data_IF_934073296368
#
_entry.id   IF_934073296368
#
_cell.length_a   1.000
_cell.length_b   1.000
_cell.length_c   1.000
_cell.angle_alpha   90.00
_cell.angle_beta   90.00
_cell.angle_gamma   90.00
#
_symmetry.space_group_name_H-M   'P 1'
#
loop_
_entity.id
_entity.type
_entity.pdbx_description
1 polymer ?
#
# COMPACT_ATOMS: atom_id res chain seq x y z
N UNK A 1 14.70 -5.69 -29.94
CA UNK A 1 13.49 -6.14 -29.21
C UNK A 1 13.78 -7.14 -27.83
N UNK A 2 13.65 -6.64 -27.04
CA UNK A 2 13.80 -7.22 -25.84
C UNK A 2 12.67 -8.00 -25.18
N UNK A 3 12.34 -9.22 -25.22
CA UNK A 3 11.15 -9.99 -24.48
C UNK A 3 11.28 -10.03 -23.21
N UNK A 4 10.13 -9.05 -22.30
CA UNK A 4 9.89 -9.08 -20.81
C UNK A 4 9.40 -10.39 -20.22
N UNK A 5 9.54 -10.38 -18.97
CA UNK A 5 8.87 -11.75 -18.11
C UNK A 5 7.24 -11.85 -18.52
N UNK A 6 6.88 -10.64 -18.67
CA UNK A 6 5.08 -10.37 -19.06
C UNK A 6 4.76 -10.33 -20.41
N UNK A 7 6.14 -11.04 -21.50
CA UNK A 7 5.50 -11.56 -22.45
C UNK A 7 5.71 -10.39 -23.52
N UNK A 8 5.78 -9.03 -23.03
CA UNK A 8 5.39 -7.62 -23.77
C UNK A 8 6.77 -7.86 -24.45
N UNK A 9 7.12 -7.14 -25.74
CA UNK A 9 8.26 -6.97 -26.61
C UNK A 9 8.46 -5.88 -26.91
N UNK A 10 9.60 -5.41 -25.87
CA UNK A 10 10.41 -3.79 -25.90
C UNK A 10 11.34 -3.23 -27.10
N UNK A 11 10.49 -2.48 -27.77
CA UNK A 11 11.68 -1.86 -29.00
C UNK A 11 12.64 -1.02 -28.20
N UNK A 12 14.24 -0.66 -28.90
CA UNK A 12 15.04 0.33 -28.59
C UNK A 12 14.43 1.70 -28.77
N UNK A 13 13.39 1.98 -29.47
CA UNK A 13 12.96 3.04 -29.52
C UNK A 13 11.54 3.39 -30.31
N UNK A 14 10.81 4.28 -29.05
CA UNK A 14 9.49 4.61 -29.62
C UNK A 14 9.60 5.77 -30.01
N UNK A 15 9.30 6.66 -31.22
CA UNK A 15 8.57 7.76 -31.25
C UNK A 15 7.34 8.38 -31.90
N UNK A 16 6.65 9.35 -32.34
CA UNK A 16 5.61 10.13 -32.63
C UNK A 16 4.85 8.52 -33.59
N UNK A 17 5.51 7.65 -34.44
CA UNK A 17 4.83 6.62 -35.04
C UNK A 17 4.16 5.80 -34.01
N UNK A 18 4.49 5.34 -32.79
CA UNK A 18 4.11 4.55 -31.96
C UNK A 18 2.72 5.56 -31.04
N UNK A 19 2.06 6.48 -31.40
CA UNK A 19 1.44 7.36 -30.94
C UNK A 19 0.38 6.57 -30.82
N UNK A 20 -0.72 6.63 -29.52
CA UNK A 20 -2.09 6.33 -29.79
C UNK A 20 -3.13 6.80 -30.16
N UNK A 21 -3.92 6.31 -30.49
CA UNK A 21 -5.11 7.06 -31.51
C UNK A 21 -6.35 7.66 -30.41
N UNK A 22 -6.41 8.67 -30.98
CA UNK A 22 -7.77 9.06 -30.36
C UNK A 22 -7.10 10.26 -29.64
N UNK A 23 -8.08 11.47 -28.83
CA UNK A 23 -7.75 12.64 -28.34
C UNK A 23 -7.45 12.07 -26.72
N UNK A 24 -6.37 12.41 -25.97
CA UNK A 24 -5.95 12.10 -24.88
C UNK A 24 -6.46 11.15 -24.27
N UNK A 25 -6.32 9.72 -24.81
CA UNK A 25 -7.14 8.78 -23.93
C UNK A 25 -6.55 8.18 -22.16
N UNK A 26 -5.62 9.07 -21.77
CA UNK A 26 -5.25 9.03 -20.60
C UNK A 26 -6.18 10.02 -19.73
N UNK A 27 -6.82 11.09 -20.20
CA UNK A 27 -7.85 11.72 -19.08
C UNK A 27 -6.42 12.98 -18.93
N UNK A 28 -7.34 13.64 -17.82
CA UNK A 28 -6.57 14.73 -17.20
C UNK A 28 -6.27 13.83 -16.12
N UNK A 29 -5.55 14.63 -14.96
CA UNK A 29 -5.39 13.89 -13.92
C UNK A 29 -6.57 14.60 -12.55
N UNK A 30 -7.23 13.35 -12.04
CA UNK A 30 -8.51 13.57 -11.27
C UNK A 30 -9.84 13.45 -11.72
N UNK A 31 -9.77 12.91 -13.08
CA UNK A 31 -10.92 12.66 -14.11
C UNK A 31 -10.78 11.08 -14.73
N UNK A 32 -11.93 10.16 -15.08
CA UNK A 32 -11.72 9.12 -16.16
C UNK A 32 -10.58 9.21 -17.13
N UNK A 33 -10.21 8.32 -17.16
CA UNK A 33 -10.05 6.86 -16.99
C UNK A 33 -8.99 6.85 -15.40
N UNK A 34 -8.98 7.89 -14.67
CA UNK A 34 -7.61 8.32 -13.75
C UNK A 34 -5.93 7.79 -14.01
N UNK A 35 -5.63 7.64 -15.14
CA UNK A 35 -4.56 6.93 -15.66
C UNK A 35 -3.30 7.98 -14.80
N UNK A 36 -3.70 9.03 -15.05
CA UNK A 36 -2.46 10.37 -14.49
C UNK A 36 -2.94 10.30 -12.91
N UNK A 37 -3.29 9.90 -12.32
CA UNK A 37 -3.67 9.80 -10.85
C UNK A 37 -4.56 11.20 -10.38
N UNK A 38 -4.38 11.76 -9.27
CA UNK A 38 -5.06 12.36 -8.32
C UNK A 38 -3.80 14.13 -8.42
N UNK A 39 -4.50 15.33 -8.22
CA UNK A 39 -3.62 16.62 -8.25
C UNK A 39 -3.35 16.51 -6.58
N UNK A 40 -3.77 15.98 -5.75
CA UNK A 40 -3.78 15.71 -4.07
C UNK A 40 -2.18 15.40 -3.84
N UNK A 41 -1.21 14.90 -4.62
CA UNK A 41 -0.28 14.38 -4.34
C UNK A 41 1.16 15.35 -5.11
N UNK A 42 0.41 16.36 -6.06
CA UNK A 42 1.13 17.36 -6.41
C UNK A 42 1.14 18.15 -5.45
N UNK A 43 -0.08 18.95 -4.73
CA UNK A 43 -0.43 19.93 -4.04
C UNK A 43 0.15 19.21 -2.49
N UNK A 44 0.32 18.24 -1.99
CA UNK A 44 0.60 18.04 -0.94
C UNK A 44 2.15 17.01 -0.27
N UNK A 45 1.97 16.83 -1.53
CA UNK A 45 3.50 15.34 -1.37
C UNK A 45 2.78 14.15 -1.28
N UNK A 46 3.48 12.89 -1.45
CA UNK A 46 2.41 11.76 -1.16
C UNK A 46 2.96 11.66 0.05
N UNK A 47 1.95 10.77 0.90
CA UNK A 47 2.23 9.97 2.59
C UNK A 47 3.88 9.37 2.68
N UNK A 48 4.33 9.90 3.19
CA UNK A 48 5.78 9.29 3.52
C UNK A 48 5.50 8.38 4.78
N UNK A 49 4.92 6.94 4.52
CA UNK A 49 4.50 6.07 5.53
C UNK A 49 5.68 4.87 5.97
N UNK A 50 6.22 5.07 7.16
CA UNK A 50 7.64 3.92 7.51
C UNK A 50 6.71 2.42 8.39
N UNK A 51 7.18 1.68 8.08
CA UNK A 51 6.81 0.78 8.97
C UNK A 51 7.81 0.09 10.13
N UNK A 52 7.17 -0.18 11.10
CA UNK A 52 7.55 -0.25 12.38
C UNK A 52 7.01 -1.72 12.37
N UNK A 53 7.96 -2.42 12.90
CA UNK A 53 7.98 -4.24 12.89
C UNK A 53 9.33 -4.63 14.34
N UNK A 54 9.33 -4.01 14.84
CA UNK A 54 10.49 -3.82 16.47
C UNK A 54 9.48 -5.01 17.49
N UNK A 55 10.51 -6.09 17.73
CA UNK A 55 9.13 -7.33 18.61
C UNK A 55 9.55 -6.20 20.14
N UNK A 56 10.82 -5.47 20.54
CA UNK A 56 10.28 -4.77 21.63
C UNK A 56 9.86 -3.42 21.68
N UNK A 57 8.46 -3.54 22.51
CA UNK A 57 7.54 -2.16 22.00
C UNK A 57 8.22 -0.69 22.92
N UNK A 58 9.11 -0.93 23.41
CA UNK A 58 9.73 0.63 23.92
C UNK A 58 10.73 0.91 22.61
N UNK A 59 11.41 0.39 22.33
CA UNK A 59 12.61 0.38 21.36
C UNK A 59 11.05 0.61 20.29
N UNK A 60 10.36 -0.14 19.42
CA UNK A 60 9.66 0.44 18.08
C UNK A 60 8.83 1.70 18.80
N UNK A 61 8.34 2.22 20.18
CA UNK A 61 8.03 3.40 20.22
C UNK A 61 9.03 4.49 20.07
N UNK A 62 10.25 4.30 20.70
CA UNK A 62 11.31 5.65 20.70
C UNK A 62 11.58 5.20 19.09
N UNK A 63 11.51 4.40 18.20
CA UNK A 63 11.60 4.61 16.56
C UNK A 63 10.95 5.50 16.20
N UNK A 64 9.65 5.00 16.17
CA UNK A 64 8.20 6.00 16.09
C UNK A 64 8.20 7.60 16.20
N UNK A 65 8.81 8.21 17.58
CA UNK A 65 9.20 9.02 17.98
C UNK A 65 10.10 9.70 17.03
N UNK A 66 11.41 9.05 16.62
CA UNK A 66 12.53 9.50 16.31
C UNK A 66 12.07 9.61 14.39
N UNK A 67 11.61 8.39 14.24
CA UNK A 67 10.76 8.85 12.65
C UNK A 67 10.15 9.82 12.14
N UNK A 68 8.93 10.21 13.04
CA UNK A 68 8.01 10.92 13.19
C UNK A 68 9.30 12.59 12.97
N UNK A 69 9.49 13.20 14.46
CA UNK A 69 10.22 14.53 14.30
C UNK A 69 11.28 14.18 13.29
N UNK A 70 12.00 13.08 12.58
CA UNK A 70 12.44 13.17 10.89
C UNK A 70 11.74 12.90 9.68
N UNK A 71 10.42 13.61 9.78
CA UNK A 71 9.64 13.97 8.61
C UNK A 71 8.63 12.76 7.99
N UNK A 72 8.82 11.73 9.00
CA UNK A 72 7.43 10.43 8.66
C UNK A 72 6.40 11.13 9.03
N UNK A 73 5.17 10.77 7.80
CA UNK A 73 3.81 12.08 7.90
C UNK A 73 2.86 10.45 8.42
N UNK A 74 2.80 8.97 8.11
CA UNK A 74 2.32 8.45 8.62
C UNK A 74 3.11 6.90 9.33
N UNK A 75 2.35 5.74 9.88
CA UNK A 75 3.17 4.63 10.27
C UNK A 75 1.98 3.37 9.51
N UNK A 76 2.98 2.87 9.89
CA UNK A 76 2.51 1.37 9.06
C UNK A 76 3.05 0.20 10.39
N UNK A 77 1.97 -0.45 11.12
CA UNK A 77 2.15 -1.34 12.42
C UNK A 77 2.30 -2.49 11.99
N UNK A 78 3.03 -3.21 11.64
CA UNK A 78 3.49 -4.53 11.05
C UNK A 78 3.42 -5.26 12.48
N UNK A 79 2.18 -6.40 12.84
CA UNK A 79 2.37 -7.15 13.97
C UNK A 79 3.16 -8.51 13.46
N UNK A 80 3.19 -9.30 14.92
CA UNK A 80 3.88 -10.11 14.61
C UNK A 80 3.26 -11.24 14.37
N UNK A 81 3.82 -12.72 13.57
CA UNK A 81 3.19 -13.69 13.20
C UNK A 81 2.18 -14.18 13.88
N UNK A 82 1.85 -14.76 14.68
CA UNK A 82 1.06 -15.00 15.68
C UNK A 82 0.39 -13.89 15.82
N UNK A 83 -0.12 -13.17 16.39
CA UNK A 83 -0.72 -12.01 16.24
C UNK A 83 -1.35 -11.96 14.70
N UNK A 84 -0.78 -11.68 14.29
CA UNK A 84 -1.15 -12.14 12.28
C UNK A 84 -2.06 -13.47 12.18
N UNK A 85 -1.78 -14.20 12.96
CA UNK A 85 -2.95 -15.51 12.82
C UNK A 85 -3.71 -15.88 13.88
N UNK A 86 -3.65 -14.89 14.93
CA UNK A 86 -5.10 -14.65 15.72
C UNK A 86 -4.73 -15.34 16.85
N UNK A 87 -3.55 -16.18 17.03
CA UNK A 87 -2.44 -16.69 18.29
C UNK A 87 -2.06 -15.75 19.42
N UNK A 88 -2.44 -16.48 20.93
CA UNK A 88 -1.75 -15.34 22.13
C UNK A 88 -0.26 -15.76 22.16
N UNK A 89 0.45 -14.82 22.62
CA UNK A 89 1.76 -15.17 22.94
C UNK A 89 2.34 -16.55 23.92
N UNK A 90 3.14 -17.26 23.45
CA UNK A 90 3.25 -18.47 23.85
C UNK A 90 2.91 -19.80 24.04
N UNK A 91 1.75 -19.49 22.74
CA UNK A 91 1.76 -20.84 22.28
C UNK A 91 2.26 -21.60 22.06
N UNK A 92 2.58 -22.84 21.93
CA UNK A 92 4.01 -24.13 21.31
C UNK A 92 4.45 -23.87 20.73
N UNK A 93 4.16 -22.71 19.37
CA UNK A 93 5.13 -22.61 18.21
C UNK A 93 6.21 -21.65 18.75
N UNK A 94 6.83 -21.75 18.37
CA UNK A 94 8.59 -21.15 18.93
C UNK A 94 8.17 -19.82 17.60
N UNK A 95 7.84 -18.49 18.45
CA UNK A 95 7.71 -17.33 17.96
C UNK A 95 8.99 -16.89 17.21
N UNK A 96 9.14 -16.85 15.79
CA UNK A 96 10.49 -15.78 15.50
C UNK A 96 9.77 -14.70 15.95
N UNK A 97 10.94 -14.11 16.58
CA UNK A 97 10.95 -12.38 16.75
C UNK A 97 10.43 -11.14 15.65
N UNK A 98 9.46 -11.60 14.96
CA UNK A 98 9.64 -10.74 13.71
C UNK A 98 7.58 -9.76 13.53
N UNK A 99 7.92 -9.09 14.23
CA UNK A 99 7.10 -8.28 14.21
C UNK A 99 6.17 -7.43 15.63
N UNK A 100 6.21 -6.41 15.90
CA UNK A 100 5.32 -5.96 16.78
C UNK A 100 4.65 -6.82 17.20
N UNK A 101 4.69 -7.25 19.07
CA UNK A 101 4.42 -7.67 19.78
C UNK A 101 3.13 -7.24 20.69
N UNK A 102 2.06 -7.01 19.77
CA UNK A 102 0.87 -6.53 20.01
C UNK A 102 -0.51 -7.08 20.24
N UNK A 103 -0.88 -7.10 21.58
CA UNK A 103 -1.81 -7.99 21.86
C UNK A 103 -3.31 -7.46 22.36
N UNK A 104 -3.16 -6.25 22.99
CA UNK A 104 -4.24 -5.71 24.06
C UNK A 104 -3.97 -4.28 23.43
N UNK A 105 -5.09 -3.73 23.97
CA UNK A 105 -5.38 -2.52 23.93
C UNK A 105 -4.27 -1.10 24.55
N UNK A 106 -3.88 -2.11 25.80
CA UNK A 106 -2.66 -1.35 26.24
C UNK A 106 -1.50 -1.51 25.66
N UNK A 107 -1.15 -2.56 25.07
CA UNK A 107 0.36 -2.45 24.31
C UNK A 107 0.47 -1.03 22.75
N UNK A 108 -0.59 -1.34 22.41
CA UNK A 108 -0.71 -0.06 21.38
C UNK A 108 -0.46 1.24 22.35
N UNK A 109 -1.39 1.42 23.07
CA UNK A 109 -1.16 2.78 23.92
C UNK A 109 0.43 3.01 24.52
N UNK A 110 1.02 1.90 24.90
CA UNK A 110 1.70 2.36 25.11
C UNK A 110 2.73 2.43 23.99
N UNK A 111 2.84 1.71 22.96
CA UNK A 111 3.07 1.55 21.59
C UNK A 111 3.34 3.12 21.03
N UNK A 112 1.76 3.54 21.18
CA UNK A 112 1.61 4.56 20.34
C UNK A 112 1.47 5.84 21.67
N UNK A 113 2.19 6.11 22.68
CA UNK A 113 2.05 7.03 23.53
C UNK A 113 2.83 8.65 23.15
N UNK A 114 1.76 9.13 23.12
CA UNK A 114 2.32 10.71 22.59
C UNK A 114 2.40 10.95 21.16
N UNK A 115 1.77 10.22 20.28
CA UNK A 115 1.67 10.42 18.90
C UNK A 115 -0.12 10.64 18.94
N UNK A 116 -0.24 12.08 17.85
CA UNK A 116 -1.22 12.82 17.57
C UNK A 116 -1.99 12.14 16.26
N UNK A 117 -2.92 11.66 16.79
CA UNK A 117 -3.58 10.68 16.18
C UNK A 117 -5.05 11.42 14.89
N UNK A 118 -4.91 12.94 15.28
CA UNK A 118 -5.66 13.84 14.18
C UNK A 118 -4.80 14.11 13.34
N UNK A 119 -3.23 14.44 13.16
CA UNK A 119 -2.17 14.23 12.73
C UNK A 119 -2.04 13.55 11.86
N UNK A 120 -1.56 12.18 12.51
CA UNK A 120 -0.54 10.83 11.81
C UNK A 120 -1.71 9.88 11.95
N UNK A 121 -1.74 9.71 10.20
CA UNK A 121 -2.37 8.55 10.03
C UNK A 121 -2.07 7.24 10.46
N UNK A 122 -2.58 6.30 11.06
CA UNK A 122 -1.66 4.84 11.69
C UNK A 122 -2.87 3.64 10.38
N UNK A 123 -1.72 2.92 9.58
CA UNK A 123 -2.16 1.96 9.23
C UNK A 123 -1.99 0.52 10.03
N UNK A 124 -2.53 -0.85 9.98
CA UNK A 124 -2.38 -1.64 10.37
C UNK A 124 -1.42 -3.01 9.06
N UNK A 125 -0.77 -3.97 9.75
CA UNK A 125 -0.91 -4.93 8.49
C UNK A 125 -1.05 -6.03 9.95
N UNK A 126 -2.06 -6.53 9.83
CA UNK A 126 -2.63 -8.05 10.99
C UNK A 126 -3.04 -9.13 10.22
N UNK A 127 -2.73 -9.60 9.24
CA UNK A 127 -2.79 -10.91 8.70
C UNK A 127 -4.48 -11.08 8.88
N UNK A 128 -4.87 -12.41 8.93
CA UNK A 128 -5.79 -12.44 9.30
C UNK A 128 -6.88 -12.07 10.32
N UNK A 129 -5.48 -11.41 11.49
CA UNK A 129 -6.18 -11.18 12.48
C UNK A 129 -6.83 -9.60 12.64
N UNK A 130 -7.10 -9.06 11.04
CA UNK A 130 -7.60 -7.87 10.99
C UNK A 130 -8.47 -7.19 11.61
N UNK A 131 -9.52 -8.14 12.04
CA UNK A 131 -10.57 -7.61 13.00
C UNK A 131 -10.56 -7.34 14.24
N UNK A 132 -10.00 -8.40 15.32
CA UNK A 132 -9.72 -7.80 16.54
C UNK A 132 -8.24 -6.68 16.58
N UNK A 133 -7.15 -6.44 15.35
CA UNK A 133 -6.70 -5.73 15.96
C UNK A 133 -7.38 -3.69 15.16
N UNK A 134 -8.11 -3.97 14.09
CA UNK A 134 -8.91 -2.97 13.46
C UNK A 134 -9.69 -2.42 15.38
N UNK A 135 -10.12 -3.22 16.30
CA UNK A 135 -10.70 -2.71 17.20
C UNK A 135 -9.50 -2.56 18.34
N UNK A 136 -8.71 -2.99 18.62
CA UNK A 136 -7.56 -2.84 19.43
C UNK A 136 -7.46 -1.21 19.33
N UNK A 137 -7.05 -0.81 18.07
CA UNK A 137 -6.76 0.83 17.24
C UNK A 137 -8.06 1.17 17.58
N UNK A 138 -9.09 1.00 17.67
CA UNK A 138 -10.09 1.86 17.50
C UNK A 138 -10.79 2.04 19.17
N UNK A 139 -10.00 1.31 20.11
CA UNK A 139 -10.33 1.48 21.22
C UNK A 139 -9.16 2.17 21.72
N UNK A 140 -7.91 2.19 21.40
CA UNK A 140 -7.17 3.47 21.78
C UNK A 140 -7.46 5.06 21.51
N UNK A 141 -8.35 5.03 20.03
CA UNK A 141 -9.11 6.18 19.84
C UNK A 141 -10.12 7.08 20.83
N UNK A 142 -11.15 5.74 20.99
CA UNK A 142 -12.45 6.46 21.95
C UNK A 142 -11.41 6.50 23.03
N UNK A 143 -10.96 5.62 24.09
CA UNK A 143 -10.14 5.82 25.26
C UNK A 143 -9.37 7.19 25.59
N UNK A 144 -8.88 7.71 23.94
CA UNK A 144 -8.03 9.06 24.17
C UNK A 144 -9.16 10.27 23.68
N UNK A 145 -10.32 9.95 23.81
CA UNK A 145 -11.61 11.01 23.06
C UNK A 145 -11.16 11.39 21.70
N UNK A 146 -10.31 10.77 20.76
CA UNK A 146 -10.36 11.59 19.31
C UNK A 146 -11.23 11.45 18.66
N UNK A 147 -11.83 12.34 18.13
CA UNK A 147 -12.78 12.91 16.86
C UNK A 147 -12.81 12.01 15.81
N UNK A 148 -13.46 11.01 15.75
CA UNK A 148 -13.80 10.23 14.64
C UNK A 148 -13.46 10.69 13.54
N UNK A 149 -14.03 11.60 13.21
CA UNK A 149 -13.75 13.01 11.95
C UNK A 149 -12.84 13.13 11.23
N UNK A 150 -11.47 13.27 12.30
CA UNK A 150 -10.64 13.68 12.28
C UNK A 150 -9.25 12.35 11.94
N UNK A 151 -9.67 11.53 12.35
CA UNK A 151 -8.91 10.12 12.59
C UNK A 151 -8.57 9.45 10.96
N UNK A 152 -7.84 9.55 10.45
CA UNK A 152 -7.07 9.11 9.02
C UNK A 152 -6.32 7.39 9.33
N UNK A 153 -6.31 6.80 8.73
CA UNK A 153 -5.97 5.21 8.77
C UNK A 153 -6.42 4.62 7.76
N UNK A 154 -5.89 3.09 7.66
CA UNK A 154 -6.33 2.12 7.16
C UNK A 154 -5.97 0.32 8.15
N UNK A 155 -7.17 0.02 8.42
CA UNK A 155 -6.96 -1.57 8.75
C UNK A 155 -6.60 -2.77 7.57
N UNK A 156 -6.51 -2.30 6.94
CA UNK A 156 -5.97 -3.11 5.61
C UNK A 156 -6.34 -4.76 5.84
N UNK A 157 -7.64 -5.13 5.85
CA UNK A 157 -8.63 -6.30 6.09
C UNK A 157 -8.26 -6.70 4.45
N UNK A 158 -7.20 -7.90 4.75
CA UNK A 158 -6.99 -8.85 3.25
C UNK A 158 -7.36 -10.06 3.66
N UNK A 159 -8.22 -11.09 3.64
CA UNK A 159 -8.34 -12.56 3.96
C UNK A 159 -7.31 -13.30 3.22
N UNK A 160 -7.63 -12.92 1.52
CA UNK A 160 -7.04 -13.56 0.60
C UNK A 160 -5.51 -13.54 0.34
N UNK A 161 -5.00 -11.94 0.87
CA UNK A 161 -3.44 -12.05 0.91
C UNK A 161 -2.76 -12.89 1.95
N UNK A 162 -3.63 -12.64 3.63
CA UNK A 162 -3.65 -13.84 4.42
C UNK A 162 -3.59 -14.58 3.92
N UNK A 163 -4.44 -15.83 3.45
CA UNK A 163 -4.36 -17.09 2.94
C UNK A 163 -3.01 -17.32 1.93
N UNK A 164 -2.66 -16.42 1.29
CA UNK A 164 -1.92 -16.56 0.20
C UNK A 164 -0.55 -16.90 0.38
N UNK A 165 -0.21 -15.93 1.94
CA UNK A 165 0.96 -16.06 2.78
C UNK A 165 1.12 -16.96 3.60
N UNK A 166 -0.04 -17.60 4.21
CA UNK A 166 0.23 -18.28 5.36
C UNK A 166 -0.37 -19.99 4.98
N UNK A 167 -1.03 -19.68 3.73
CA UNK A 167 -1.76 -21.24 3.12
C UNK A 167 -2.81 -21.14 3.94
N UNK A 168 -3.04 -20.70 4.83
CA UNK A 168 -4.39 -21.09 5.69
C UNK A 168 -5.29 -20.06 5.97
N UNK A 169 -6.67 -20.22 6.92
CA UNK A 169 -6.84 -19.12 7.68
C UNK A 169 -7.16 -19.70 8.93
N UNK A 170 -7.50 -18.87 9.97
CA UNK A 170 -8.04 -19.24 11.38
C UNK A 170 -9.54 -19.67 11.22
N UNK A 171 -10.59 -19.19 9.98
CA UNK A 171 -11.64 -19.37 10.04
C UNK A 171 -12.45 -19.65 8.47
N UNK A 172 -13.38 -20.49 8.23
CA UNK A 172 -13.71 -20.64 6.99
C UNK A 172 -13.57 -19.01 5.90
N UNK A 173 -13.15 -19.25 4.70
CA UNK A 173 -13.01 -17.91 3.81
C UNK A 173 -14.88 -17.41 3.68
N UNK A 174 -15.71 -18.10 3.90
CA UNK A 174 -17.06 -17.07 4.12
C UNK A 174 -17.16 -16.60 5.42
N UNK A 175 -16.42 -16.77 6.34
CA UNK A 175 -16.81 -15.85 7.76
C UNK A 175 -16.05 -14.73 7.85
N UNK A 176 -14.54 -14.88 6.73
CA UNK A 176 -13.43 -14.21 6.90
C UNK A 176 -13.84 -12.71 6.18
N UNK A 177 -14.49 -13.29 5.26
CA UNK A 177 -15.29 -12.55 4.24
C UNK A 177 -15.95 -11.40 4.88
N UNK A 178 -17.43 -12.24 5.72
CA UNK A 178 -18.36 -11.79 6.35
C UNK A 178 -17.94 -10.58 7.50
N UNK A 179 -16.46 -11.35 7.81
CA UNK A 179 -16.10 -10.25 9.03
C UNK A 179 -15.18 -9.28 8.36
N UNK A 180 -14.43 -8.67 6.80
CA UNK A 180 -14.42 -8.01 5.87
C UNK A 180 -15.66 -6.81 5.91
N UNK A 181 -16.56 -7.37 5.74
CA UNK A 181 -18.11 -6.74 5.31
C UNK A 181 -18.23 -5.74 6.20
N UNK A 182 -18.33 -6.79 7.74
CA UNK A 182 -19.25 -5.81 9.03
C UNK A 182 -18.00 -4.86 9.44
N UNK A 183 -16.35 -5.40 9.32
CA UNK A 183 -15.54 -4.51 9.23
C UNK A 183 -15.97 -3.05 8.27
N UNK A 184 -15.71 -2.94 7.24
CA UNK A 184 -15.98 -2.16 6.45
C UNK A 184 -17.53 -1.44 6.51
N UNK A 185 -18.60 -1.93 6.58
CA UNK A 185 -19.51 -1.26 7.19
C UNK A 185 -19.64 -0.40 8.11
N UNK A 186 -19.22 -1.17 9.19
CA UNK A 186 -18.77 -0.27 10.50
C UNK A 186 -17.81 0.87 10.55
N UNK A 187 -16.51 1.34 9.62
CA UNK A 187 -16.05 1.92 9.47
C UNK A 187 -16.51 2.72 8.54
N UNK A 188 -17.15 2.63 7.42
CA UNK A 188 -17.56 3.73 6.64
C UNK A 188 -18.94 4.07 7.18
N UNK A 189 -19.20 3.98 8.48
CA UNK A 189 -20.20 4.81 9.22
C UNK A 189 -19.51 5.58 10.57
N UNK A 190 -18.14 4.99 10.76
CA UNK A 190 -17.95 5.40 12.50
C UNK A 190 -16.58 6.54 12.11
N UNK A 191 -16.32 6.15 10.81
CA UNK A 191 -14.41 6.71 10.68
C UNK A 191 -14.55 7.07 9.01
N UNK A 192 -15.08 8.39 8.52
CA UNK A 192 -14.97 8.40 7.40
C UNK A 192 -13.64 8.64 6.45
N UNK A 193 -12.74 9.22 7.40
CA UNK A 193 -11.31 8.94 6.64
C UNK A 193 -10.66 8.02 6.65
N UNK A 194 -10.99 6.35 7.26
CA UNK A 194 -10.65 5.62 7.35
C UNK A 194 -10.76 4.33 6.18
N UNK A 195 -9.94 3.44 5.81
CA UNK A 195 -10.29 2.81 4.32
C UNK A 195 -10.49 1.11 5.65
N UNK A 196 -11.21 0.37 5.47
CA UNK A 196 -11.25 -1.06 6.18
C UNK A 196 -9.89 -2.22 5.20
N UNK A 197 -10.18 -2.03 3.75
CA UNK A 197 -9.87 -2.55 3.19
C UNK A 197 -8.21 -2.54 2.29
N UNK A 198 -7.29 -3.63 2.25
CA UNK A 198 -5.76 -2.92 2.28
C UNK A 198 -5.51 -4.56 1.13
N UNK A 199 -6.07 -4.28 -0.44
CA UNK A 199 -5.71 -5.24 -1.28
C UNK A 199 -4.47 -5.11 -1.88
N UNK A 200 -3.55 -6.31 -1.64
CA UNK A 200 -2.07 -6.48 -0.43
C UNK A 200 -1.64 -7.30 -1.72
N UNK A 201 -1.04 -7.13 -2.68
CA UNK A 201 -0.41 -7.82 -3.15
C UNK A 201 0.95 -8.51 -3.66
N UNK A 202 1.70 -7.79 -2.28
CA UNK A 202 2.85 -8.35 -2.04
C UNK A 202 3.12 -10.09 -1.75
N UNK A 203 2.23 -10.89 -1.45
CA UNK A 203 2.64 -12.18 -1.16
C UNK A 203 2.62 -12.83 -2.61
N UNK A 204 1.95 -12.51 -3.80
CA UNK A 204 1.77 -12.76 -4.77
C UNK A 204 3.48 -12.13 -5.94
N UNK A 205 3.71 -11.02 -5.50
CA UNK A 205 4.98 -10.41 -5.83
C UNK A 205 6.05 -11.02 -5.36
N UNK A 206 6.10 -10.88 -4.09
CA UNK A 206 7.45 -11.69 -3.43
C UNK A 206 7.49 -13.25 -3.80
N UNK A 207 6.42 -14.12 -3.92
CA UNK A 207 6.54 -15.37 -4.52
C UNK A 207 7.04 -15.94 -6.01
N UNK A 208 6.91 -15.07 -6.97
CA UNK A 208 7.31 -14.68 -8.27
C UNK A 208 6.39 -14.06 -8.89
N UNK A 209 5.60 -13.84 -8.51
CA UNK A 209 4.31 -12.57 -10.10
C UNK A 209 5.15 -12.19 -11.07
N UNK A 210 4.51 -11.94 -11.83
CA UNK A 210 5.33 -10.83 -13.04
C UNK A 210 4.50 -9.90 -13.09
N UNK A 211 4.77 -8.24 -13.27
CA UNK A 211 3.78 -7.56 -13.02
C UNK A 211 2.60 -7.41 -13.94
N UNK A 212 1.99 -8.33 -14.61
CA UNK A 212 0.56 -8.44 -15.26
C UNK A 212 -0.07 -9.31 -14.13
N UNK A 213 0.71 -10.34 -13.83
CA UNK A 213 -0.14 -11.54 -12.76
C UNK A 213 -0.21 -10.39 -11.77
N UNK A 214 0.27 -9.66 -10.98
CA UNK A 214 0.11 -9.10 -9.74
C UNK A 214 -0.66 -7.83 -10.15
N UNK A 215 -0.86 -7.31 -11.11
CA UNK A 215 -1.75 -6.26 -11.06
C UNK A 215 -3.11 -7.27 -11.75
N UNK A 216 -3.44 -8.40 -12.27
CA UNK A 216 -4.66 -9.32 -12.63
C UNK A 216 -5.10 -9.68 -11.41
N UNK A 217 -3.88 -9.62 -9.95
CA UNK A 217 -4.06 -10.83 -9.04
C UNK A 217 -5.02 -8.71 -8.03
N UNK A 218 -4.30 -8.08 -8.05
CA UNK A 218 -4.79 -6.92 -7.39
C UNK A 218 -6.30 -6.65 -7.84
N UNK A 219 -6.66 -6.26 -9.51
CA UNK A 219 -8.08 -6.01 -9.88
C UNK A 219 -8.99 -7.10 -9.55
N UNK A 220 -8.41 -8.33 -9.77
CA UNK A 220 -9.41 -9.90 -8.95
C UNK A 220 -9.70 -9.88 -8.14
N UNK A 221 -9.03 -9.26 -6.75
CA UNK A 221 -9.18 -8.99 -5.18
C UNK A 221 -9.84 -8.22 -4.75
N UNK A 222 -9.97 -6.25 -5.71
CA UNK A 222 -10.53 -5.91 -5.86
C UNK A 222 -11.82 -5.32 -6.37
N UNK A 223 -12.29 -6.63 -7.28
CA UNK A 223 -13.43 -6.85 -7.54
C UNK A 223 -14.39 -7.99 -6.51
N UNK A 224 -13.76 -8.92 -6.36
CA UNK A 224 -14.14 -9.51 -5.34
C UNK A 224 -14.79 -8.71 -4.14
N UNK A 225 -13.76 -8.20 -3.50
CA UNK A 225 -14.49 -6.95 -2.22
C UNK A 225 -14.98 -6.04 -2.69
N UNK A 226 -15.69 -5.19 -3.95
CA UNK A 226 -16.10 -4.37 -4.34
C UNK A 226 -17.48 -5.56 -4.83
N UNK A 227 -17.67 -5.72 -5.10
CA UNK A 227 -18.76 -6.98 -5.14
C UNK A 227 -19.86 -7.82 -3.96
N UNK A 228 -18.78 -7.80 -3.10
CA UNK A 228 -19.12 -8.21 -1.68
C UNK A 228 -19.25 -6.76 -0.53
N UNK A 229 -18.88 -5.76 -0.85
CA UNK A 229 -19.28 -4.71 0.52
C UNK A 229 -20.45 -4.16 -0.70
N UNK A 230 -20.57 -3.87 -2.13
CA UNK A 230 -21.83 -3.37 -2.76
C UNK A 230 -22.80 -4.01 -2.56
N UNK A 231 -22.88 -5.18 -1.86
CA UNK A 231 -24.16 -5.56 -1.20
C UNK A 231 -24.87 -5.26 0.07
N UNK A 232 -24.13 -4.38 0.83
CA UNK A 232 -24.96 -3.35 2.35
C UNK A 232 -24.30 -1.83 2.15
N UNK A 233 -23.49 -1.87 1.22
CA UNK A 233 -22.88 -0.28 0.74
C UNK A 233 -23.09 -0.06 -0.61
N UNK A 234 -23.85 1.60 -0.58
CA UNK A 234 -23.50 2.28 -1.71
C UNK A 234 -22.15 1.89 -2.57
N UNK A 235 -22.24 2.11 -3.90
CA UNK A 235 -20.56 1.67 -4.78
C UNK A 235 -19.62 3.02 -4.09
N UNK A 236 -20.33 4.19 -4.39
CA UNK A 236 -19.42 4.64 -4.00
C UNK A 236 -18.50 4.67 -2.51
N UNK A 237 -19.37 4.71 -1.87
CA UNK A 237 -19.13 4.37 -0.66
C UNK A 237 -17.81 3.02 -0.19
N UNK A 238 -18.24 1.90 -0.84
CA UNK A 238 -17.66 0.73 -1.26
C UNK A 238 -16.38 0.75 -1.86
N UNK A 239 -16.31 1.71 -2.97
CA UNK A 239 -15.00 1.69 -3.63
C UNK A 239 -13.94 2.73 -2.56
N UNK A 240 -14.51 3.33 -1.81
CA UNK A 240 -13.76 4.56 -1.11
C UNK A 240 -13.09 4.03 0.41
N UNK A 241 -13.71 2.50 0.33
CA UNK A 241 -13.24 1.43 1.50
C UNK A 241 -11.99 0.58 1.10
N UNK A 242 -12.05 0.65 -0.12
CA UNK A 242 -11.18 0.14 -0.79
C UNK A 242 -9.10 0.67 -1.43
N UNK A 243 -8.47 0.19 -0.52
CA UNK A 243 -7.06 0.77 -0.50
C UNK A 243 -6.45 -0.33 -1.59
N UNK A 244 -5.26 0.30 -2.73
CA UNK A 244 -4.66 -0.46 -3.08
C UNK A 244 -2.54 -0.30 -2.28
N UNK A 245 -2.86 -1.89 -2.17
CA UNK A 245 -0.93 -1.93 -1.66
C UNK A 245 -0.36 -2.77 -2.73
N UNK A 246 0.76 -2.08 -3.52
CA UNK A 246 1.29 -2.95 -4.68
C UNK A 246 2.74 -2.46 -4.25
N UNK A 247 3.46 -3.59 -4.66
CA UNK A 247 4.39 -3.85 -4.42
C UNK A 247 5.50 -3.56 -5.59
N UNK A 248 7.01 -2.56 -5.76
CA UNK A 248 7.59 -2.27 -7.05
C UNK A 248 8.86 -2.38 -6.26
N UNK A 249 9.73 -3.31 -7.96
CA UNK A 249 11.10 -3.81 -7.59
C UNK A 249 12.23 -3.06 -8.26
N UNK A 250 12.82 -3.37 -8.90
CA UNK A 250 13.93 -2.35 -9.81
C UNK A 250 13.61 -2.01 -11.71
N UNK A 251 12.43 -2.98 -11.44
CA UNK A 251 12.02 -2.59 -13.03
C UNK A 251 11.09 -1.17 -13.26
N UNK A 252 11.97 -0.09 -13.09
CA UNK A 252 11.28 1.45 -12.92
C UNK A 252 10.63 1.51 -13.87
N UNK A 253 10.74 1.69 -14.79
CA UNK A 253 9.45 2.07 -16.52
C UNK A 253 8.18 0.87 -16.14
N UNK A 254 8.86 -0.07 -15.57
CA UNK A 254 7.69 -0.98 -15.95
C UNK A 254 6.69 -0.94 -14.87
N UNK A 255 7.20 -0.72 -13.65
CA UNK A 255 6.38 -0.30 -12.53
C UNK A 255 5.74 0.72 -12.26
N UNK A 256 6.23 1.58 -12.74
CA UNK A 256 5.37 3.05 -13.39
C UNK A 256 4.08 2.87 -14.46
N UNK A 257 4.56 2.41 -15.43
CA UNK A 257 3.62 1.95 -16.47
C UNK A 257 2.35 0.74 -15.90
N UNK A 258 2.93 -0.30 -14.97
CA UNK A 258 2.19 -1.06 -14.16
C UNK A 258 0.98 -0.19 -13.16
N UNK A 259 1.78 0.80 -12.40
CA UNK A 259 0.69 1.63 -11.41
C UNK A 259 -0.36 2.50 -12.06
N UNK A 260 -0.24 3.16 -13.57
CA UNK A 260 -1.17 3.93 -14.16
C UNK A 260 -2.07 2.50 -14.90
N UNK A 261 -1.38 2.03 -15.40
CA UNK A 261 -2.35 0.40 -15.67
C UNK A 261 -3.54 0.02 -14.75
N UNK A 262 -2.95 -0.02 -13.77
CA UNK A 262 -4.31 -0.24 -12.47
C UNK A 262 -5.16 0.49 -12.39
N UNK A 263 -4.59 1.62 -12.57
CA UNK A 263 -6.17 3.16 -12.15
C UNK A 263 -7.04 3.10 -13.48
N UNK A 264 -6.74 2.83 -14.33
CA UNK A 264 -7.15 2.54 -15.95
C UNK A 264 -8.29 1.09 -15.77
N UNK A 265 -7.50 0.14 -15.13
CA UNK A 265 -8.57 -1.03 -15.07
C UNK A 265 -9.43 -1.25 -14.14
N UNK A 266 -9.11 -0.24 -13.09
CA UNK A 266 -9.87 -0.04 -11.47
C UNK A 266 -10.78 0.89 -12.05
N UNK A 267 -10.77 1.64 -13.11
CA UNK A 267 -11.61 2.40 -13.80
C UNK A 267 -12.50 1.70 -14.44
N UNK A 268 -12.57 0.75 -14.90
CA UNK A 268 -13.12 0.17 -15.71
C UNK A 268 -14.08 -0.51 -15.03
N UNK A 269 -13.77 -1.71 -13.99
CA UNK A 269 -14.59 -2.03 -12.87
C UNK A 269 -15.67 -0.98 -12.31
N UNK A 270 -15.03 0.07 -11.66
CA UNK A 270 -15.74 1.00 -11.50
C UNK A 270 -17.21 1.23 -12.20
N UNK A 271 -16.83 1.61 -13.69
CA UNK A 271 -17.98 1.92 -14.59
C UNK A 271 -18.42 0.73 -15.11
N UNK A 272 -18.13 -0.51 -15.59
CA UNK A 272 -18.85 -1.69 -15.10
C UNK A 272 -19.80 -1.92 -14.49
N UNK A 273 -19.31 -1.70 -12.34
CA UNK A 273 -20.78 -1.54 -11.83
C UNK A 273 -21.55 -0.64 -11.46
N UNK A 274 -21.93 0.36 -12.71
CA UNK A 274 -22.43 1.33 -12.69
C UNK A 274 -21.88 2.63 -12.17
N UNK A 275 -20.71 2.97 -11.87
CA UNK A 275 -19.93 4.04 -11.50
C UNK A 275 -19.82 5.06 -12.29
N UNK A 276 -19.91 6.79 -11.45
CA UNK A 276 -19.50 7.24 -12.72
C UNK A 276 -18.19 7.96 -11.97
N UNK A 277 -17.40 9.38 -12.54
CA UNK A 277 -16.47 10.23 -11.96
C UNK A 277 -16.47 10.41 -10.42
N UNK A 278 -17.67 10.62 -9.84
CA UNK A 278 -17.61 10.78 -8.76
C UNK A 278 -16.99 10.00 -7.53
N UNK A 279 -16.99 8.78 -8.02
CA UNK A 279 -16.59 7.81 -7.37
C UNK A 279 -14.90 7.31 -6.93
N UNK A 280 -14.57 8.47 -7.90
CA UNK A 280 -12.63 8.93 -7.90
C UNK A 280 -12.27 7.64 -8.61
N UNK A 281 -10.65 7.50 -8.41
CA UNK A 281 -9.77 6.82 -8.95
C UNK A 281 -9.33 5.58 -8.14
N UNK A 282 -8.89 4.76 -8.47
CA UNK A 282 -7.59 4.01 -7.49
C UNK A 282 -6.50 4.75 -6.59
N UNK A 283 -6.92 4.01 -5.45
CA UNK A 283 -6.06 4.78 -4.41
C UNK A 283 -4.84 3.61 -3.94
N UNK A 284 -3.53 4.31 -4.20
CA UNK A 284 -2.25 3.41 -4.12
C UNK A 284 -1.59 3.88 -3.03
N UNK A 285 -1.09 2.40 -2.36
CA UNK A 285 0.09 2.54 -1.51
C UNK A 285 1.21 1.70 -1.99
N UNK A 286 1.88 2.55 -2.45
CA UNK A 286 3.33 1.60 -3.13
C UNK A 286 4.43 1.16 -2.04
N UNK A 287 5.14 -0.14 -1.90
CA UNK A 287 5.98 -0.76 -1.13
C UNK A 287 7.55 -1.24 -2.17
N UNK A 288 8.61 -0.39 -1.85
CA UNK A 288 9.69 -1.08 -2.04
C UNK A 288 9.31 -2.66 -1.77
N UNK A 289 9.88 -3.26 -3.11
CA UNK A 289 9.76 -4.69 -3.09
C UNK A 289 10.97 -5.69 -1.92
N UNK A 290 10.91 -6.26 -1.50
CA UNK A 290 12.14 -7.23 -0.45
C UNK A 290 12.34 -7.94 -1.03
N UNK A 291 12.20 -8.58 -2.41
CA UNK A 291 12.20 -9.92 -3.15
C UNK A 291 13.68 -9.79 -4.44
N UNK A 292 13.98 -7.98 -4.21
CA UNK A 292 14.80 -7.48 -5.40
C UNK A 292 16.42 -7.35 -3.89
N UNK A 293 16.22 -7.26 -2.84
CA UNK A 293 17.24 -7.07 -1.55
C UNK A 293 18.23 -8.34 -1.66
N UNK A 294 19.46 -7.89 -1.47
CA UNK A 294 20.32 -9.16 -1.26
C UNK A 294 20.97 -8.82 0.20
N UNK A 295 21.19 -10.32 0.40
CA UNK A 295 21.98 -10.03 1.79
C UNK A 295 23.29 -9.82 1.63
N UNK A 296 23.83 -10.03 0.56
CA UNK A 296 25.30 -10.01 0.11
C UNK A 296 25.33 -8.49 -0.27
N UNK A 297 26.44 -8.27 0.43
CA UNK A 297 26.58 -6.30 -0.43
C UNK A 297 25.58 -5.57 0.02
N UNK A 298 24.97 -5.34 1.48
CA UNK A 298 23.59 -5.10 1.52
C UNK A 298 23.35 -2.98 1.34
N UNK A 299 24.24 -2.67 1.36
CA UNK A 299 24.29 -1.24 1.00
C UNK A 299 23.78 -1.03 -0.66
N UNK A 300 24.10 -1.85 -1.90
CA UNK A 300 23.43 -1.93 -2.79
C UNK A 300 21.93 -1.50 -2.86
N UNK A 301 20.95 -2.03 -1.51
CA UNK A 301 19.47 -2.53 -1.77
C UNK A 301 19.50 -0.61 -1.15
N UNK A 302 20.27 -0.16 -1.52
CA UNK A 302 20.09 1.55 -1.45
C UNK A 302 19.32 2.25 -2.37
N UNK A 303 20.41 1.80 -3.45
CA UNK A 303 20.22 1.87 -5.28
C UNK A 303 18.93 1.28 -5.30
N UNK A 304 18.92 0.21 -5.01
CA UNK A 304 17.25 -0.79 -5.67
C UNK A 304 15.91 0.09 -4.89
N UNK A 305 16.09 0.60 -3.76
CA UNK A 305 14.87 1.59 -2.51
C UNK A 305 15.15 2.48 -3.99
N UNK A 306 16.04 3.27 -3.81
CA UNK A 306 15.60 4.44 -4.73
C UNK A 306 14.98 4.34 -5.99
N UNK A 307 15.19 3.06 -6.76
CA UNK A 307 14.93 2.89 -7.87
C UNK A 307 12.88 2.96 -7.81
N UNK A 308 12.83 2.16 -6.87
CA UNK A 308 11.49 1.91 -6.15
C UNK A 308 10.52 2.95 -6.07
N UNK A 309 10.77 3.44 -5.05
CA UNK A 309 10.36 5.11 -4.50
C UNK A 309 10.61 6.00 -5.50
N UNK A 310 11.12 5.94 -6.89
CA UNK A 310 11.01 6.91 -7.93
C UNK A 310 10.34 6.56 -8.57
N UNK A 311 10.27 5.13 -9.14
CA UNK A 311 9.19 4.42 -9.75
C UNK A 311 7.42 4.83 -9.01
N UNK A 312 7.71 4.68 -7.52
CA UNK A 312 5.98 5.01 -7.04
C UNK A 312 6.01 6.39 -7.31
N UNK A 313 6.78 7.28 -6.61
CA UNK A 313 6.35 8.81 -6.77
C UNK A 313 5.80 9.11 -8.32
N UNK A 314 6.60 8.76 -9.42
CA UNK A 314 6.34 8.97 -10.54
C UNK A 314 4.95 8.27 -11.29
N UNK A 315 5.16 6.96 -10.65
CA UNK A 315 3.57 6.18 -10.72
C UNK A 315 2.38 6.95 -10.23
N UNK A 316 2.32 7.94 -9.31
CA UNK A 316 1.43 8.73 -8.95
C UNK A 316 0.75 8.11 -7.55
N UNK A 317 1.54 7.44 -6.67
CA UNK A 317 1.56 6.71 -5.61
C UNK A 317 1.32 7.74 -4.54
N UNK A 318 -0.18 7.73 -3.67
CA UNK A 318 -0.45 8.57 -2.93
C UNK A 318 0.32 8.33 -1.41
N UNK A 319 0.64 6.61 -1.24
CA UNK A 319 1.58 6.58 0.07
C UNK A 319 2.51 5.45 -0.67
N UNK A 320 3.78 5.68 0.15
CA UNK A 320 4.51 5.51 -0.08
C UNK A 320 5.35 4.86 0.98
N UNK A 321 6.50 3.84 1.21
CA UNK A 321 7.07 2.92 1.85
C UNK A 321 7.87 2.60 1.66
N UNK A 322 9.06 2.62 1.92
CA UNK A 322 10.91 2.25 1.28
C UNK A 322 10.91 1.35 2.61
N UNK A 323 11.30 0.21 2.35
CA UNK A 323 11.40 -0.83 3.34
C UNK A 323 13.10 -0.52 3.31
N UNK A 324 13.81 -1.00 4.64
CA UNK A 324 15.10 -0.67 5.40
C UNK A 324 16.00 -1.23 4.39
N UNK A 325 17.31 -1.24 4.16
CA UNK A 325 18.28 -1.97 3.48
C UNK A 325 18.90 -2.86 3.71
N UNK A 326 18.83 -2.84 4.59
CA UNK A 326 19.29 -4.27 6.12
C UNK A 326 18.12 -4.90 6.46
N UNK A 327 16.95 -5.42 5.49
CA UNK A 327 15.45 -6.05 5.88
C UNK A 327 15.76 -7.49 6.26
N UNK A 328 16.61 -7.73 5.03
CA UNK A 328 16.98 -9.03 4.77
C UNK A 328 18.27 -10.22 5.95
N UNK A 329 18.59 -8.57 6.60
CA UNK A 329 19.75 -9.28 7.98
C UNK A 329 19.36 -9.27 9.50
N UNK A 330 18.29 -8.77 9.29
CA UNK A 330 17.30 -8.34 10.85
C UNK A 330 16.56 -7.69 10.70
N UNK A 331 16.02 -6.96 12.22
CA UNK A 331 15.52 -6.20 12.46
C UNK A 331 16.56 -4.66 12.09
N UNK A 332 15.69 -3.19 11.10
CA UNK A 332 16.82 -2.26 10.86
C UNK A 332 16.80 -1.49 12.28
N UNK A 333 18.08 -0.78 11.91
CA UNK A 333 18.58 -0.10 12.83
C UNK A 333 17.51 1.30 12.63
N UNK A 334 18.35 2.09 13.15
CA UNK A 334 18.31 3.89 13.47
C UNK A 334 18.65 4.10 12.15
N UNK A 335 19.99 3.85 11.55
CA UNK A 335 20.63 4.02 10.44
C UNK A 335 19.58 3.72 9.43
N UNK A 336 19.50 2.43 9.35
CA UNK A 336 18.57 2.36 8.35
C UNK A 336 17.53 2.62 7.77
N UNK A 337 16.66 2.84 9.02
CA UNK A 337 15.38 3.59 8.99
C UNK A 337 15.94 4.92 8.63
N UNK A 338 16.08 5.37 9.15
CA UNK A 338 17.04 7.08 8.58
C UNK A 338 17.03 6.88 7.24
N UNK A 339 17.76 6.28 6.15
CA UNK A 339 18.53 6.21 5.04
C UNK A 339 16.93 6.39 4.25
N UNK A 340 16.06 5.02 4.70
CA UNK A 340 14.62 4.47 4.16
C UNK A 340 14.19 6.05 4.10
N UNK A 341 13.67 6.66 5.28
CA UNK A 341 12.53 7.83 5.37
C UNK A 341 13.49 8.91 4.08
N UNK A 342 14.80 9.02 4.36
CA UNK A 342 15.46 10.27 3.85
C UNK A 342 15.36 9.71 2.49
N UNK A 343 15.12 8.86 1.36
CA UNK A 343 14.95 8.39 0.08
C UNK A 343 13.88 9.38 -0.07
N UNK A 344 13.08 8.92 0.44
CA UNK A 344 11.68 9.06 0.46
C UNK A 344 11.08 10.83 0.46
N UNK A 345 11.88 11.57 1.58
CA UNK A 345 11.80 13.20 1.34
C UNK A 345 13.11 13.71 0.40
N UNK A 346 14.29 13.26 0.01
CA UNK A 346 15.17 13.74 -1.20
C UNK A 346 14.49 13.64 -2.58
N UNK A 347 14.14 12.87 -2.62
CA UNK A 347 13.03 12.52 -3.94
C UNK A 347 11.58 13.88 -4.00
N UNK A 348 10.93 13.51 -3.08
CA UNK A 348 10.32 14.64 -2.82
C UNK A 348 10.76 16.36 -2.90
N UNK A 349 11.06 16.43 -1.76
CA UNK A 349 11.53 18.24 -1.11
C UNK A 349 12.92 18.54 -2.20
N UNK A 350 13.86 17.73 -2.79
CA UNK A 350 15.10 18.03 -3.48
C UNK A 350 14.63 17.75 -5.06
N UNK A 351 14.03 16.27 -5.10
CA UNK A 351 14.18 16.12 -6.31
C UNK A 351 12.45 16.27 -7.44
N UNK A 352 11.97 16.73 -6.25
CA UNK A 352 10.69 17.56 -6.90
C UNK A 352 9.56 16.76 -7.65
N UNK A 353 9.65 15.48 -7.57
CA UNK A 353 9.02 14.32 -8.22
C UNK A 353 7.11 14.75 -8.21
N UNK A 354 6.52 15.48 -6.79
CA UNK A 354 5.66 15.54 -6.75
C UNK A 354 4.93 17.09 -7.42
N UNK A 355 6.01 17.72 -8.09
CA UNK A 355 5.36 19.02 -8.36
C UNK A 355 4.67 19.02 -9.48
N UNK A 356 4.67 17.88 -10.42
CA UNK A 356 3.48 17.97 -12.06
C UNK A 356 3.33 16.70 -11.62
N UNK A 357 1.50 16.59 -12.44
CA UNK A 357 0.91 15.46 -11.80
C UNK A 357 1.34 14.73 -12.82
N UNK A 358 1.38 13.22 -13.07
CA UNK A 358 2.04 11.95 -14.46
C UNK A 358 3.24 12.96 -14.66
N UNK A 359 4.66 13.21 -14.27
CA UNK A 359 5.41 13.31 -15.42
C UNK A 359 6.09 12.71 -16.46
N UNK A 360 5.23 11.03 -16.45
CA UNK A 360 5.24 10.03 -17.23
C UNK A 360 4.74 10.17 -18.56
N UNK A 361 3.64 10.95 -18.33
CA UNK A 361 2.42 10.89 -19.56
C UNK A 361 2.94 11.91 -20.56
N UNK A 362 2.84 11.23 -21.82
CA UNK A 362 2.93 11.43 -22.84
C UNK A 362 4.62 11.42 -23.40
N UNK A 363 5.22 10.41 -22.87
CA UNK A 363 6.57 9.44 -23.60
C UNK A 363 5.84 8.36 -24.08
N UNK A 364 6.12 7.89 -25.44
CA UNK A 364 5.51 7.66 -26.34
C UNK A 364 6.01 5.79 -25.72
N UNK A 365 6.85 5.54 -24.93
CA UNK A 365 7.40 4.38 -24.30
C UNK A 365 6.50 3.91 -22.96
N UNK A 366 6.62 4.47 -22.55
CA UNK A 366 5.08 4.87 -20.98
C UNK A 366 3.78 4.76 -21.22
N UNK A 367 3.43 5.28 -22.11
CA UNK A 367 1.78 4.90 -22.89
C UNK A 367 1.70 4.01 -23.34
N UNK A 368 2.87 3.44 -24.18
CA UNK A 368 2.44 2.70 -25.39
C UNK A 368 2.50 1.38 -23.42
N UNK A 369 3.28 1.45 -23.06
CA UNK A 369 3.65 0.00 -22.14
C UNK A 369 2.43 0.13 -21.12
N UNK A 370 2.19 1.76 -20.84
CA UNK A 370 0.93 1.09 -19.74
C UNK A 370 -0.26 0.65 -20.89
N UNK A 371 -0.83 0.63 -21.93
CA UNK A 371 -1.57 0.27 -22.82
C UNK A 371 -1.75 -1.17 -23.31
N UNK A 372 -0.08 -1.90 -22.65
CA UNK A 372 0.32 -3.53 -23.09
C UNK A 372 -0.36 -3.94 -21.70
N UNK A 373 -0.26 -3.82 -20.94
CA UNK A 373 -0.63 -4.08 -19.55
C UNK A 373 -2.29 -3.64 -18.58
N UNK A 374 -2.45 -3.02 -19.93
CA UNK A 374 -4.49 -2.55 -19.42
C UNK A 374 -5.11 -3.25 -20.55
#
# INVERSE_FOLDING_TARGET
>A
MTRTYEGIDIDPLYTARDQRSGENPDGFPGEPPFVRGDLQTTELGWDLRQEHAHPDLDSARAAIHEDLNGGVTSLLLRFDSLAQSGKDPGSSESSELDGLMVYSAEDLEALLQEVDFERVPIALDAGSAFLPAASLLASVWARRGIDTQKVRGAFNADPWSALARKGELPVSPDVARSQLVELAEWTAKTYPNVTAVGVDTSPYHHAGATATQDIALAIATGVDYLRTLTKVLPLDVAAKQILFRISVGTHHFLSIAKLRAARRLWWRVIEASGGDASVGGMRLHVRTSQRVLTERDPFVNLLRNTVGVFAGGMGGAECITSVPFDTRLGPPDEFSRRIARNTLLILQEEGLLNLVADPAGGSWYLDHLTDQFA
#
